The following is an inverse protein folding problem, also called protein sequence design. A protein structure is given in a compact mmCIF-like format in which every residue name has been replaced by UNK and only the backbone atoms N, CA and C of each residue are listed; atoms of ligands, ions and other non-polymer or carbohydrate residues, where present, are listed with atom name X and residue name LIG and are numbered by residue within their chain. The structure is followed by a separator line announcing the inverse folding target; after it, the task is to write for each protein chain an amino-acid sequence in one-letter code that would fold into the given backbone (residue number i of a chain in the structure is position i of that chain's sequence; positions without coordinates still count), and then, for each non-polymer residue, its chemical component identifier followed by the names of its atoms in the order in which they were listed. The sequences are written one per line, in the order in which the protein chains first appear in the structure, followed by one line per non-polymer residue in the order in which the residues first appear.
data_IF_795038887265
#
_entry.id   IF_795038887265
#
_cell.length_a   1.000
_cell.length_b   1.000
_cell.length_c   1.000
_cell.angle_alpha   90.00
_cell.angle_beta   90.00
_cell.angle_gamma   90.00
#
_symmetry.space_group_name_H-M   'P 1'
#
loop_
_entity.id
_entity.type
_entity.pdbx_description
1 polymer ?
#
# COMPACT_ATOMS: atom_id res chain seq x y z
N UNK A 1 23.32 2.37 7.43
CA UNK A 1 22.51 2.60 5.76
C UNK A 1 21.56 2.26 5.65
N UNK A 2 21.00 0.89 6.65
CA UNK A 2 19.50 -0.08 6.10
C UNK A 2 18.45 1.31 6.06
N UNK A 3 18.04 2.55 6.98
CA UNK A 3 16.90 3.37 7.08
C UNK A 3 16.73 4.31 5.66
N UNK A 4 17.70 4.07 4.95
CA UNK A 4 17.71 4.79 3.45
C UNK A 4 17.34 3.57 2.59
N UNK A 5 18.46 2.07 2.16
CA UNK A 5 17.57 1.22 1.82
C UNK A 5 15.67 1.17 1.87
N UNK A 6 15.32 1.44 3.48
CA UNK A 6 13.72 0.83 3.35
C UNK A 6 13.23 2.16 3.07
N UNK A 7 13.48 2.88 2.85
CA UNK A 7 12.52 4.41 2.76
C UNK A 7 12.61 4.44 0.91
N UNK A 8 13.18 3.94 0.26
CA UNK A 8 13.59 3.79 -1.04
C UNK A 8 12.77 2.67 -1.26
N UNK A 9 12.86 1.26 -1.17
CA UNK A 9 11.45 0.62 -1.24
C UNK A 9 10.42 1.02 -1.29
N UNK A 10 10.20 1.61 0.19
CA UNK A 10 8.94 1.88 0.27
C UNK A 10 8.52 2.77 -0.88
N UNK A 11 8.81 3.93 -1.30
CA UNK A 11 8.66 4.97 -2.13
C UNK A 11 8.60 4.31 -3.45
N UNK A 12 9.14 3.11 -3.83
CA UNK A 12 8.88 2.29 -4.73
C UNK A 12 7.43 1.77 -5.01
N UNK A 13 7.45 1.21 -3.84
CA UNK A 13 5.89 0.47 -3.76
C UNK A 13 5.15 1.70 -3.85
N UNK A 14 4.85 2.63 -2.89
CA UNK A 14 3.93 3.91 -3.05
C UNK A 14 3.65 4.17 -4.39
N UNK A 15 4.97 4.48 -5.53
CA UNK A 15 4.37 4.63 -6.10
C UNK A 15 3.49 3.67 -7.48
N UNK A 16 4.41 2.71 -7.50
CA UNK A 16 3.61 1.67 -8.04
C UNK A 16 2.31 1.22 -7.86
N UNK A 17 1.84 1.78 -6.48
CA UNK A 17 0.29 1.30 -5.71
C UNK A 17 -0.60 2.43 -6.33
N UNK A 18 0.13 3.65 -6.79
CA UNK A 18 -0.72 4.85 -7.28
C UNK A 18 -1.56 4.27 -8.81
N UNK A 19 -0.45 4.10 -9.30
CA UNK A 19 -1.11 3.28 -10.87
C UNK A 19 -2.24 2.11 -10.80
N UNK A 20 -2.61 1.37 -9.28
CA UNK A 20 -3.44 0.31 -9.03
C UNK A 20 -4.92 0.42 -9.37
N UNK A 21 -5.54 0.13 -10.02
CA UNK A 21 -6.77 0.03 -10.35
C UNK A 21 -7.77 0.48 -9.22
N UNK A 22 -8.50 1.45 -8.87
CA UNK A 22 -8.74 2.02 -7.88
C UNK A 22 -9.36 1.13 -6.86
N UNK A 23 -9.96 0.24 -6.86
CA UNK A 23 -10.34 -0.53 -5.93
C UNK A 23 -9.40 -1.31 -5.38
N UNK A 24 -8.89 -1.92 -6.33
CA UNK A 24 -7.58 -2.46 -5.88
C UNK A 24 -6.38 -1.57 -4.84
N UNK A 25 -6.10 -0.28 -5.17
CA UNK A 25 -5.42 0.34 -4.21
C UNK A 25 -6.42 0.76 -3.53
N UNK A 26 -7.31 1.52 -3.22
CA UNK A 26 -8.32 1.34 -2.47
C UNK A 26 -7.89 0.52 -0.90
N UNK A 27 -8.37 -0.70 -1.38
CA UNK A 27 -8.05 -1.70 -0.60
C UNK A 27 -7.20 -2.13 0.38
N UNK A 28 -5.80 -1.97 -0.80
CA UNK A 28 -4.55 -2.22 -0.38
C UNK A 28 -4.21 -1.03 0.89
N UNK A 29 -4.80 0.24 0.55
CA UNK A 29 -4.47 1.15 1.17
C UNK A 29 -5.29 1.19 2.77
N UNK A 30 -6.21 1.13 2.69
CA UNK A 30 -7.01 0.67 3.83
C UNK A 30 -6.56 -0.55 4.51
N UNK A 31 -5.74 -1.31 4.22
CA UNK A 31 -4.97 -2.57 5.09
C UNK A 31 -4.37 -2.22 5.55
N UNK A 32 -2.81 -1.07 4.34
CA UNK A 32 -1.66 -0.69 5.19
C UNK A 32 -2.14 0.05 6.29
N UNK A 33 -3.17 0.99 6.12
CA UNK A 33 -3.54 2.26 7.29
C UNK A 33 -4.04 1.17 8.50
N UNK A 34 -4.62 0.13 8.47
CA UNK A 34 -4.96 -0.30 9.92
C UNK A 34 -4.00 -0.89 10.25
N UNK A 35 -2.93 -1.89 9.37
CA UNK A 35 -1.87 -2.52 10.07
C UNK A 35 -1.09 -1.79 10.54
N UNK A 36 -0.51 -0.65 9.52
CA UNK A 36 0.60 0.43 10.24
C UNK A 36 0.57 0.67 11.25
N UNK A 37 1.67 1.21 12.32
CA UNK A 37 1.85 1.79 13.50
C UNK A 37 2.12 3.48 12.72
N UNK A 38 0.58 4.24 12.58
CA UNK A 38 0.61 5.68 12.29
C UNK A 38 0.59 6.43 13.62
N UNK A 39 1.03 6.05 14.75
CA UNK A 39 1.10 6.83 15.76
C UNK A 39 2.39 7.22 15.64
N UNK A 40 3.49 7.11 15.22
CA UNK A 40 4.69 7.63 15.38
C UNK A 40 4.85 8.85 14.45
N UNK A 41 5.48 9.70 14.57
CA UNK A 41 6.25 11.21 14.25
C UNK A 41 6.65 10.85 12.76
N UNK A 42 7.60 9.75 12.98
CA UNK A 42 8.85 9.22 12.44
C UNK A 42 8.22 7.98 11.52
N UNK A 43 7.42 7.72 11.15
CA UNK A 43 6.70 6.42 10.20
C UNK A 43 7.36 6.85 8.78
N UNK A 44 8.48 6.07 8.38
CA UNK A 44 8.66 6.37 6.98
C UNK A 44 8.10 5.78 6.44
N UNK A 45 6.65 4.93 6.53
CA UNK A 45 5.70 4.71 5.68
C UNK A 45 4.53 5.92 5.36
N UNK A 46 4.74 6.51 5.95
CA UNK A 46 3.46 7.62 6.42
C UNK A 46 4.54 8.72 5.09
N UNK A 47 5.66 8.72 5.61
CA UNK A 47 6.66 9.79 4.63
C UNK A 47 7.02 9.50 3.16
N UNK A 48 6.66 8.14 2.66
CA UNK A 48 6.95 7.74 1.79
C UNK A 48 5.89 7.93 0.74
N UNK A 49 4.30 7.23 1.07
CA UNK A 49 3.45 7.34 0.91
C UNK A 49 3.14 9.00 0.98
N UNK A 50 3.29 9.85 1.17
CA UNK A 50 2.63 11.22 0.85
C UNK A 50 3.60 12.19 0.23
N UNK A 51 4.82 11.40 0.24
CA UNK A 51 5.87 11.61 -1.25
C UNK A 51 5.22 11.51 -2.28
N UNK A 52 3.99 10.38 -2.86
CA UNK A 52 3.60 10.93 -3.74
C UNK A 52 2.05 10.59 -4.20
N UNK A 53 1.80 12.02 -2.75
CA UNK A 53 0.36 12.66 -2.84
C UNK A 53 -0.81 11.78 -2.09
N UNK A 54 -0.45 10.31 -0.95
CA UNK A 54 -0.98 9.77 -0.47
C UNK A 54 -1.04 10.03 1.09
N UNK A 55 -2.06 10.18 1.30
CA UNK A 55 -2.40 10.68 3.18
C UNK A 55 -3.03 9.16 3.61
N UNK A 56 -1.79 8.28 4.08
CA UNK A 56 -2.48 7.30 4.50
C UNK A 56 -3.04 7.02 5.55
N UNK A 57 -3.32 8.62 6.57
CA UNK A 57 -4.15 8.56 7.48
C UNK A 57 -5.73 8.52 7.09
N UNK A 58 -6.12 8.69 6.01
CA UNK A 58 -7.31 9.27 5.41
C UNK A 58 -8.29 7.79 4.78
N UNK A 59 -7.06 6.62 4.71
CA UNK A 59 -7.05 5.31 4.37
C UNK A 59 -7.85 4.24 5.85
N UNK A 60 -7.40 4.87 7.03
CA UNK A 60 -8.38 4.11 8.31
C UNK A 60 -9.34 4.45 8.47
N UNK A 61 -10.05 3.17 8.61
CA UNK A 61 -11.75 2.61 8.84
C UNK A 61 -11.57 1.70 9.15
N UNK A 62 -12.73 1.53 9.59
CA UNK A 62 -13.69 0.18 10.36
C UNK A 62 -14.02 -0.61 9.28
N UNK A 63 -13.62 -1.58 9.08
CA UNK A 63 -14.13 -2.43 7.65
C UNK A 63 -15.01 -2.66 7.77
N UNK A 64 -15.87 -2.72 6.52
CA UNK A 64 -17.86 -3.06 6.61
C UNK A 64 -18.10 -4.50 7.46
N UNK A 65 -19.47 -4.75 8.11
CA UNK A 65 -19.54 -5.70 8.76
C UNK A 65 -20.47 -6.34 7.64
N UNK A 66 -20.63 -6.00 6.75
CA UNK A 66 -21.64 -6.44 5.66
C UNK A 66 -20.89 -7.60 5.07
N UNK A 67 -21.16 -9.25 4.85
CA UNK A 67 -20.32 -9.84 4.50
C UNK A 67 -20.24 -9.35 2.90
N UNK A 68 -21.30 -9.30 2.09
CA UNK A 68 -20.94 -8.78 0.75
C UNK A 68 -19.78 -7.84 0.45
N UNK A 69 -20.17 -6.82 1.15
CA UNK A 69 -18.85 -6.02 0.99
C UNK A 69 -17.67 -6.28 1.78
N UNK A 70 -17.56 -7.20 2.57
CA UNK A 70 -16.34 -7.54 3.00
C UNK A 70 -15.59 -8.76 2.07
N UNK A 71 -16.39 -9.38 1.69
CA UNK A 71 -16.25 -9.94 0.39
C UNK A 71 -15.39 -9.51 -0.74
N UNK A 72 -16.20 -8.45 -1.26
CA UNK A 72 -15.75 -7.57 -2.43
C UNK A 72 -14.34 -6.87 -1.85
N UNK A 73 -14.15 -6.74 -0.61
CA UNK A 73 -13.02 -6.05 -0.35
C UNK A 73 -11.52 -6.77 -0.43
N UNK A 74 -11.71 -8.26 0.08
CA UNK A 74 -11.35 -9.17 0.31
C UNK A 74 -10.75 -9.78 -0.55
N UNK A 75 -11.63 -9.90 -1.94
CA UNK A 75 -11.10 -10.10 -3.43
C UNK A 75 -10.34 -8.96 -4.14
N UNK A 76 -10.51 -7.72 -3.45
CA UNK A 76 -10.27 -6.38 -4.46
C UNK A 76 -8.61 -6.62 -3.65
N UNK A 77 -8.04 -6.66 -2.19
CA UNK A 77 -7.02 -7.11 -1.82
C UNK A 77 -6.35 -7.89 -2.13
N UNK A 78 -7.13 -9.00 -2.34
CA UNK A 78 -5.92 -10.19 -3.08
C UNK A 78 -5.66 -9.77 -4.44
N UNK A 79 -6.36 -9.62 -5.07
CA UNK A 79 -5.74 -9.40 -6.73
C UNK A 79 -5.13 -8.06 -6.61
N UNK A 80 -4.98 -6.79 -5.76
CA UNK A 80 -3.96 -5.94 -5.37
C UNK A 80 -2.61 -6.39 -5.07
N UNK A 81 -2.34 -7.55 -3.73
CA UNK A 81 -1.39 -8.35 -3.63
C UNK A 81 -0.76 -9.40 -4.46
N UNK A 82 -1.43 -9.40 -5.40
CA UNK A 82 -0.77 -10.76 -6.89
C UNK A 82 -0.36 -9.51 -7.45
N UNK A 83 -1.08 -8.24 -7.76
CA UNK A 83 -0.38 -7.44 -8.78
C UNK A 83 0.99 -6.60 -8.23
N UNK A 84 0.81 -6.17 -7.05
CA UNK A 84 1.79 -6.25 -6.14
C UNK A 84 3.50 -6.73 -6.70
N UNK A 85 2.95 -7.79 -5.84
CA UNK A 85 3.92 -8.97 -6.41
C UNK A 85 4.46 -8.90 -7.64
N UNK A 86 3.56 -9.18 -8.60
CA UNK A 86 4.32 -9.36 -10.06
C UNK A 86 5.20 -8.27 -10.63
N UNK A 87 4.49 -7.11 -10.26
CA UNK A 87 4.77 -5.70 -10.84
C UNK A 87 6.55 -5.40 -10.34
N UNK A 88 6.47 -6.10 -8.80
CA UNK A 88 8.09 -5.87 -8.17
C UNK A 88 8.71 -6.70 -8.32
N UNK A 89 8.65 -8.37 -8.71
CA UNK A 89 9.29 -9.74 -9.30
C UNK A 89 9.75 -8.81 -11.01
N UNK A 90 8.83 -8.07 -11.55
CA UNK A 90 9.63 -7.40 -12.58
C UNK A 90 10.30 -6.16 -12.81
N UNK A 91 10.32 -5.42 -11.81
CA UNK A 91 11.29 -4.21 -11.52
C UNK A 91 12.28 -4.74 -11.06
N UNK A 92 12.52 -5.85 -10.27
CA UNK A 92 14.12 -6.44 -9.77
C UNK A 92 15.04 -7.07 -11.10
N UNK A 93 13.71 -7.29 -11.83
CA UNK A 93 14.59 -7.66 -13.07
C UNK A 93 15.18 -6.57 -14.07
N UNK A 94 14.86 -5.59 -14.26
CA UNK A 94 15.72 -4.08 -14.69
C UNK A 94 16.49 -3.71 -14.35
N UNK A 95 17.31 -4.20 -13.24
CA UNK A 95 18.19 -3.77 -12.04
C UNK A 95 19.13 -4.73 -12.15
N UNK A 96 19.22 -5.56 -13.21
CA UNK A 96 19.99 -6.53 -13.38
C UNK A 96 20.45 -6.71 -14.57
#
# INVERSE_FOLDING_TARGET
MDSLMRISVLMALARLIVDFPIKQRTALLIDLANHADLSGETSQLLSAFQAVGIDLRAYRCTLSRDPLERSRHAASLSMAYKRLRQTFQYHEQDFM
#
